data_IF_012516190277
#
_entry.id   IF_012516190277
#
_cell.length_a   1.000
_cell.length_b   1.000
_cell.length_c   1.000
_cell.angle_alpha   90.00
_cell.angle_beta   90.00
_cell.angle_gamma   90.00
#
_symmetry.space_group_name_H-M   'P 1'
#
loop_
_entity.id
_entity.type
_entity.pdbx_description
1 polymer ?
#
# COMPACT_ATOMS: atom_id res chain seq x y z
N UNK A 1 18.93 -13.85 -7.65
CA UNK A 1 18.46 -13.12 -8.74
C UNK A 1 16.83 -14.08 -8.91
N UNK A 2 16.99 -15.05 -9.18
CA UNK A 2 15.53 -16.19 -9.47
C UNK A 2 14.29 -15.54 -8.74
N UNK A 3 14.14 -15.15 -7.61
CA UNK A 3 12.44 -14.91 -7.25
C UNK A 3 12.50 -13.71 -7.76
N UNK A 4 13.12 -12.59 -8.10
CA UNK A 4 12.75 -11.24 -8.30
C UNK A 4 12.55 -11.46 -10.11
N UNK A 5 12.78 -13.07 -10.87
CA UNK A 5 12.49 -13.15 -11.81
C UNK A 5 10.80 -13.64 -12.12
N UNK A 6 10.63 -14.63 -10.85
CA UNK A 6 9.50 -15.38 -10.80
C UNK A 6 8.58 -13.90 -10.44
N UNK A 7 8.79 -13.34 -9.87
CA UNK A 7 7.89 -11.77 -9.61
C UNK A 7 7.90 -11.09 -10.73
N UNK A 8 8.49 -11.04 -11.65
CA UNK A 8 8.27 -9.97 -12.63
C UNK A 8 7.08 -10.80 -13.55
N UNK A 9 7.32 -12.33 -13.85
CA UNK A 9 6.27 -13.24 -14.57
C UNK A 9 4.95 -13.12 -14.01
N UNK A 10 4.42 -12.87 -12.88
CA UNK A 10 3.50 -12.38 -11.97
C UNK A 10 3.05 -10.87 -12.17
N UNK A 11 3.72 -9.96 -12.58
CA UNK A 11 3.34 -8.20 -12.39
C UNK A 11 2.34 -8.42 -13.38
N UNK A 12 2.10 -8.95 -14.48
CA UNK A 12 1.57 -8.63 -15.88
C UNK A 12 2.17 -7.95 -16.80
N UNK A 13 3.68 -7.60 -16.86
CA UNK A 13 4.25 -6.49 -17.58
C UNK A 13 4.31 -7.35 -18.96
N UNK A 14 3.87 -7.92 -19.78
CA UNK A 14 4.35 -8.98 -20.54
C UNK A 14 5.30 -8.55 -20.98
N UNK A 15 5.81 -7.89 -21.58
CA UNK A 15 7.40 -7.21 -22.16
C UNK A 15 8.64 -7.94 -21.37
N UNK A 16 8.40 -7.44 -19.62
CA UNK A 16 9.17 -8.15 -18.48
C UNK A 16 8.94 -9.56 -18.15
N UNK A 17 7.65 -10.20 -18.31
CA UNK A 17 7.65 -11.39 -18.81
C UNK A 17 8.43 -12.38 -19.24
N UNK A 18 8.53 -11.95 -20.42
CA UNK A 18 9.11 -12.75 -21.88
C UNK A 18 10.46 -12.77 -21.87
N UNK A 19 11.17 -11.70 -21.19
CA UNK A 19 12.45 -11.57 -20.72
C UNK A 19 12.76 -12.36 -19.77
N UNK A 20 12.12 -12.60 -18.26
CA UNK A 20 12.12 -13.08 -16.95
C UNK A 20 11.99 -14.66 -17.85
N UNK A 21 11.67 -15.19 -18.62
CA UNK A 21 11.31 -16.64 -18.82
C UNK A 21 12.47 -16.98 -19.55
N UNK A 22 12.88 -16.07 -20.42
CA UNK A 22 14.28 -16.39 -21.29
C UNK A 22 15.38 -16.16 -20.31
N UNK A 23 15.24 -15.26 -19.27
CA UNK A 23 16.59 -14.78 -18.54
C UNK A 23 16.31 -16.59 -17.19
N UNK A 24 15.55 -17.26 -17.06
CA UNK A 24 14.93 -18.45 -16.08
C UNK A 24 15.63 -19.58 -16.62
N UNK A 25 15.37 -19.18 -18.07
CA UNK A 25 15.52 -21.36 -18.77
C UNK A 25 17.37 -20.70 -19.01
N UNK A 26 18.14 -19.75 -19.05
CA UNK A 26 19.30 -19.54 -18.79
C UNK A 26 20.11 -20.63 -18.56
N UNK A 27 21.22 -21.26 -19.37
CA UNK A 27 22.43 -22.66 -18.67
C UNK A 27 23.50 -21.92 -19.59
N UNK A 28 24.43 -22.70 -18.91
CA UNK A 28 25.65 -22.62 -19.55
C UNK A 28 25.53 -22.60 -21.19
N UNK A 29 25.36 -23.99 -21.50
CA UNK A 29 25.44 -24.32 -22.58
C UNK A 29 24.45 -23.28 -23.33
N UNK A 30 23.29 -22.72 -23.05
CA UNK A 30 22.72 -21.85 -23.98
C UNK A 30 22.39 -20.25 -23.89
N UNK A 31 23.49 -19.83 -23.07
CA UNK A 31 24.18 -18.34 -22.95
C UNK A 31 24.15 -17.43 -24.07
N UNK A 32 24.97 -17.77 -24.98
CA UNK A 32 24.82 -17.06 -26.08
C UNK A 32 23.82 -16.61 -26.52
N UNK A 33 22.68 -17.72 -27.06
CA UNK A 33 21.46 -17.87 -27.52
C UNK A 33 20.20 -17.07 -26.69
N UNK A 34 20.39 -16.82 -25.25
CA UNK A 34 19.59 -16.23 -24.46
C UNK A 34 20.05 -15.01 -24.61
N UNK A 35 21.44 -14.68 -24.36
CA UNK A 35 21.47 -13.61 -24.74
C UNK A 35 21.31 -12.08 -25.97
N UNK A 36 21.32 -12.89 -27.44
CA UNK A 36 20.83 -12.43 -28.24
C UNK A 36 19.28 -12.59 -28.38
N UNK A 37 18.60 -13.28 -28.00
CA UNK A 37 17.01 -13.28 -27.96
C UNK A 37 16.71 -12.19 -26.85
N UNK A 38 17.24 -12.30 -25.24
CA UNK A 38 16.77 -11.08 -24.81
C UNK A 38 17.44 -9.45 -25.49
N UNK A 39 18.90 -9.70 -26.10
CA UNK A 39 18.77 -8.35 -26.91
C UNK A 39 17.62 -7.81 -28.12
N UNK A 40 16.95 -8.94 -28.62
CA UNK A 40 15.92 -8.47 -29.16
C UNK A 40 14.71 -8.24 -28.68
N UNK A 41 14.55 -8.44 -26.92
CA UNK A 41 13.25 -7.95 -26.23
C UNK A 41 13.68 -6.32 -26.05
N UNK A 42 15.05 -6.14 -25.22
CA UNK A 42 15.52 -5.36 -24.30
C UNK A 42 16.02 -4.17 -25.20
N UNK A 43 16.40 -4.39 -26.04
CA UNK A 43 16.50 -3.25 -27.49
C UNK A 43 16.02 -2.28 -28.39
N UNK A 44 15.16 -2.73 -27.77
CA UNK A 44 14.11 -1.48 -28.17
C UNK A 44 13.02 -0.84 -27.35
N UNK A 45 14.25 -0.79 -25.78
CA UNK A 45 13.78 0.26 -24.62
C UNK A 45 14.85 1.35 -24.80
N UNK A 46 15.44 1.37 -25.74
CA UNK A 46 16.80 2.76 -25.52
C UNK A 46 15.92 4.01 -25.34
N UNK A 47 16.36 4.63 -24.15
CA UNK A 47 16.43 6.13 -23.52
C UNK A 47 15.14 7.07 -24.51
N UNK A 48 15.80 7.06 -25.97
CA UNK A 48 15.03 8.20 -26.86
C UNK A 48 14.75 7.28 -28.26
N UNK A 49 14.46 5.95 -28.22
CA UNK A 49 13.85 5.24 -29.16
C UNK A 49 11.94 5.67 -29.12
N UNK A 50 11.73 6.42 -30.41
CA UNK A 50 10.02 7.10 -30.25
C UNK A 50 9.29 5.94 -30.11
N UNK A 51 8.37 5.72 -29.48
CA UNK A 51 6.95 4.85 -29.71
C UNK A 51 6.50 4.86 -31.15
N UNK A 52 6.29 3.67 -31.34
CA UNK A 52 5.17 3.31 -32.26
C UNK A 52 3.73 4.30 -32.15
N UNK A 53 3.44 4.30 -33.68
CA UNK A 53 2.03 4.67 -33.66
C UNK A 53 1.46 4.25 -32.52
N UNK A 54 0.86 3.28 -32.44
CA UNK A 54 0.29 2.33 -31.53
C UNK A 54 0.72 2.72 -30.04
N UNK A 55 1.87 2.79 -29.74
CA UNK A 55 2.68 3.13 -28.72
C UNK A 55 2.36 4.46 -28.11
N UNK A 56 2.68 5.36 -29.05
CA UNK A 56 2.14 6.88 -28.82
C UNK A 56 0.42 6.87 -28.61
N UNK A 57 -0.43 5.84 -28.78
CA UNK A 57 -2.15 6.17 -29.10
C UNK A 57 -2.12 5.39 -27.60
N UNK A 58 -1.32 4.62 -27.23
CA UNK A 58 -1.35 4.32 -25.58
C UNK A 58 -1.05 5.26 -24.57
N UNK A 59 0.07 5.65 -24.64
CA UNK A 59 0.52 6.62 -23.90
C UNK A 59 -0.09 7.88 -23.61
N UNK A 60 -0.88 8.48 -25.20
CA UNK A 60 -1.86 9.71 -25.31
C UNK A 60 -3.20 8.83 -24.06
N UNK A 61 -3.63 7.49 -24.37
CA UNK A 61 -4.67 7.70 -23.52
C UNK A 61 -4.30 6.99 -21.77
N UNK A 62 -3.39 6.83 -21.66
CA UNK A 62 -3.17 6.94 -20.28
C UNK A 62 -2.80 8.68 -19.54
N UNK A 63 -2.52 9.21 -20.18
CA UNK A 63 -2.56 10.50 -19.96
C UNK A 63 -3.86 11.04 -19.66
N UNK A 64 -4.30 10.90 -20.87
CA UNK A 64 -6.16 11.12 -20.55
C UNK A 64 -6.66 10.76 -19.19
N UNK A 65 -6.18 9.30 -19.34
CA UNK A 65 -7.02 8.58 -17.74
C UNK A 65 -6.52 9.45 -16.53
N UNK A 66 -5.62 9.53 -16.75
CA UNK A 66 -4.35 10.20 -15.42
C UNK A 66 -5.18 11.62 -15.25
N UNK A 67 -5.14 12.63 -16.33
CA UNK A 67 -5.75 13.88 -16.06
C UNK A 67 -7.07 13.33 -15.51
N UNK A 68 -7.94 12.99 -16.06
CA UNK A 68 -9.55 12.61 -15.66
C UNK A 68 -9.38 12.24 -13.87
N UNK A 69 -8.72 11.29 -13.72
CA UNK A 69 -8.35 10.71 -11.92
C UNK A 69 -8.12 11.92 -11.51
N UNK A 70 -7.20 13.43 -11.88
CA UNK A 70 -7.00 14.25 -11.38
C UNK A 70 -7.81 15.24 -10.80
N UNK A 71 -8.51 15.56 -12.02
CA UNK A 71 -9.35 16.27 -11.60
C UNK A 71 -10.29 15.50 -10.84
N UNK A 72 -11.46 14.13 -10.84
CA UNK A 72 -11.68 13.83 -10.03
C UNK A 72 -11.32 14.00 -8.75
N UNK A 73 -10.28 13.45 -8.19
CA UNK A 73 -9.12 13.98 -6.50
C UNK A 73 -9.59 15.23 -6.23
N UNK A 74 -9.63 16.36 -7.50
CA UNK A 74 -9.66 17.77 -7.26
C UNK A 74 -10.93 17.98 -6.89
N UNK A 75 -11.76 17.57 -7.82
CA UNK A 75 -13.13 17.74 -7.40
C UNK A 75 -13.90 17.07 -6.07
N UNK A 76 -13.43 16.32 -5.52
CA UNK A 76 -13.94 15.59 -4.11
C UNK A 76 -13.36 16.06 -2.98
N UNK A 77 -11.87 17.04 -3.00
CA UNK A 77 -11.25 17.97 -1.96
C UNK A 77 -12.19 19.27 -2.02
N UNK A 78 -13.09 19.34 -2.76
CA UNK A 78 -13.98 20.87 -3.22
C UNK A 78 -15.25 20.22 -2.49
N UNK A 79 -15.64 19.35 -2.33
CA UNK A 79 -16.75 19.08 -2.37
C UNK A 79 -16.88 19.14 -0.66
N UNK A 80 -15.95 18.56 -0.54
CA UNK A 80 -15.83 18.19 1.34
C UNK A 80 -15.94 19.12 2.01
N UNK A 81 -15.01 20.57 1.63
CA UNK A 81 -14.32 22.00 1.95
C UNK A 81 -15.77 22.40 2.07
N UNK A 82 -16.75 22.06 0.40
CA UNK A 82 -17.80 23.41 0.81
C UNK A 82 -18.84 22.43 1.92
N UNK A 83 -19.09 21.50 2.06
CA UNK A 83 -20.00 20.48 3.19
C UNK A 83 -19.53 21.26 4.33
N UNK A 84 -18.42 21.21 4.79
CA UNK A 84 -17.68 21.95 5.38
C UNK A 84 -17.87 22.86 6.20
N UNK A 85 -18.05 23.95 5.09
CA UNK A 85 -18.11 25.29 5.62
C UNK A 85 -19.80 25.70 5.72
N UNK A 86 -20.55 24.44 4.75
CA UNK A 86 -21.97 24.89 5.35
C UNK A 86 -22.63 24.39 6.69
N UNK A 87 -21.55 23.42 7.38
CA UNK A 87 -21.63 22.82 8.45
C UNK A 87 -21.08 23.96 9.65
N UNK A 88 -20.34 24.46 9.56
CA UNK A 88 -19.66 25.74 10.51
C UNK A 88 -20.88 27.05 10.29
N UNK A 89 -21.58 26.89 9.15
CA UNK A 89 -22.60 28.49 9.63
C UNK A 89 -23.93 27.67 9.84
N UNK A 90 -24.13 26.57 10.17
CA UNK A 90 -25.42 25.79 10.58
C UNK A 90 -24.45 25.05 12.55
N UNK A 91 -23.49 25.93 12.75
CA UNK A 91 -23.36 25.77 14.16
C UNK A 91 -24.62 26.59 14.71
N UNK A 92 -24.85 25.13 15.90
CA UNK A 92 -26.25 25.71 16.31
C UNK A 92 -25.99 26.76 17.03
N UNK A 93 -26.81 28.27 17.14
CA UNK A 93 -26.97 29.40 17.87
C UNK A 93 -26.26 28.55 19.23
N UNK A 94 -24.91 29.49 19.70
CA UNK A 94 -24.57 28.55 21.08
C UNK A 94 -25.52 28.53 21.98
N UNK A 95 -25.84 27.53 22.23
CA UNK A 95 -27.09 27.44 22.90
C UNK A 95 -27.07 27.79 24.16
N UNK A 96 -27.28 28.84 24.39
CA UNK A 96 -26.94 30.03 25.53
C UNK A 96 -27.06 29.02 26.68
N UNK A 97 -25.56 28.63 27.23
CA UNK A 97 -25.56 27.77 28.65
C UNK A 97 -26.76 28.70 29.78
N UNK A 98 -27.55 28.68 29.72
CA UNK A 98 -28.46 29.15 30.66
C UNK A 98 -27.63 28.30 31.77
N UNK A 99 -26.34 29.18 33.05
CA UNK A 99 -26.08 29.05 34.17
C UNK A 99 -26.97 28.61 34.93
N UNK A 100 -27.66 27.40 35.25
CA UNK A 100 -28.23 27.23 36.35
C UNK A 100 -27.49 26.30 37.36
N UNK A 101 -26.65 26.99 38.09
CA UNK A 101 -26.47 27.01 39.61
C UNK A 101 -25.45 25.78 40.25
N UNK A 102 -24.76 26.02 40.66
CA UNK A 102 -24.68 25.26 41.86
C UNK A 102 -23.93 24.08 42.03
N UNK A 103 -22.74 23.69 41.98
CA UNK A 103 -22.66 21.90 42.68
C UNK A 103 -21.84 21.41 42.47
N UNK A 104 -20.04 21.86 43.47
CA UNK A 104 -19.08 20.61 43.69
C UNK A 104 -17.68 20.64 42.83
N UNK A 105 -16.73 21.14 43.32
CA UNK A 105 -15.05 21.08 42.47
C UNK A 105 -15.25 19.68 43.50
N UNK A 106 -14.77 18.42 42.80
CA UNK A 106 -14.25 17.84 42.93
C UNK A 106 -13.11 17.77 42.31
N UNK A 107 -11.83 18.18 42.58
CA UNK A 107 -10.66 17.44 42.14
C UNK A 107 -10.39 15.81 41.72
N UNK A 108 -10.13 15.44 40.28
CA UNK A 108 -9.71 14.46 40.21
C UNK A 108 -7.78 14.28 40.54
N UNK A 109 -7.65 13.74 41.22
CA UNK A 109 -6.34 13.64 41.28
C UNK A 109 -5.47 13.12 39.77
N UNK A 110 -4.04 14.44 39.66
CA UNK A 110 -2.91 13.82 39.47
C UNK A 110 -2.91 12.17 39.14
N UNK A 111 -2.80 11.33 38.22
CA UNK A 111 -2.35 10.07 37.46
C UNK A 111 -2.88 9.61 36.05
N UNK A 112 -1.41 9.27 35.05
CA UNK A 112 -1.62 9.15 33.65
C UNK A 112 -1.52 10.31 32.37
N UNK A 113 -0.61 11.77 32.94
CA UNK A 113 -0.09 12.37 31.84
C UNK A 113 1.26 11.73 31.02
N UNK A 114 1.76 10.50 31.73
CA UNK A 114 2.78 10.15 30.89
C UNK A 114 2.83 9.26 29.47
N UNK A 115 1.46 8.50 29.91
CA UNK A 115 1.41 7.68 28.69
C UNK A 115 0.62 8.17 27.19
N UNK A 116 -0.19 9.48 27.20
CA UNK A 116 -0.46 9.66 25.94
C UNK A 116 0.27 10.41 25.07
N UNK A 117 2.16 10.92 25.41
CA UNK A 117 2.70 11.17 24.56
C UNK A 117 3.65 10.47 24.02
N UNK A 118 3.98 9.29 24.86
CA UNK A 118 4.52 8.11 24.09
C UNK A 118 3.94 7.46 22.93
N UNK A 119 2.25 7.58 22.96
CA UNK A 119 1.47 6.62 21.49
C UNK A 119 1.63 7.69 20.39
N UNK A 120 1.48 9.21 20.72
CA UNK A 120 1.80 10.13 19.71
C UNK A 120 3.25 10.03 18.63
N UNK A 121 3.77 9.81 19.31
CA UNK A 121 5.32 9.50 18.93
C UNK A 121 5.42 8.21 18.05
N UNK A 122 4.89 7.37 18.07
CA UNK A 122 5.09 5.88 18.16
C UNK A 122 4.21 5.28 16.41
N UNK A 123 2.84 6.64 16.75
CA UNK A 123 2.46 6.74 14.93
C UNK A 123 3.35 7.58 14.00
N UNK A 124 3.69 8.63 14.65
CA UNK A 124 4.40 9.45 13.31
C UNK A 124 5.62 8.47 12.65
N UNK A 125 6.02 7.83 13.55
CA UNK A 125 7.67 7.19 12.49
C UNK A 125 7.17 5.88 11.67
N UNK A 126 6.06 5.24 11.63
CA UNK A 126 5.48 4.41 10.81
C UNK A 126 5.05 5.29 9.21
N UNK A 127 4.75 6.24 9.60
CA UNK A 127 4.22 6.95 7.94
C UNK A 127 5.39 7.75 6.95
N UNK A 128 6.96 7.60 7.13
CA UNK A 128 7.55 8.10 6.41
C UNK A 128 7.58 6.85 5.15
N UNK A 129 7.51 7.59 3.82
CA UNK A 129 7.54 7.14 3.05
C UNK A 129 9.12 7.11 2.48
N UNK A 130 9.74 5.95 2.92
CA UNK A 130 11.35 6.06 2.24
C UNK A 130 12.20 5.06 3.28
N UNK A 131 11.97 4.46 4.67
CA UNK A 131 12.33 3.98 4.92
C UNK A 131 12.52 2.43 4.46
N UNK A 132 14.08 1.24 4.42
CA UNK A 132 14.06 0.46 3.67
C UNK A 132 13.89 -0.92 5.16
N UNK A 133 12.85 -0.71 5.61
CA UNK A 133 12.53 -1.84 6.81
C UNK A 133 11.49 -2.11 6.52
N UNK A 134 10.42 -2.54 5.46
CA UNK A 134 9.52 -2.86 5.27
C UNK A 134 9.22 -3.62 4.89
N UNK A 135 9.55 -5.18 5.46
CA UNK A 135 9.51 -6.71 4.16
C UNK A 135 8.50 -7.35 5.76
N UNK A 136 9.33 -7.55 6.93
CA UNK A 136 8.38 -9.07 7.90
C UNK A 136 8.02 -8.23 9.21
N UNK A 137 7.61 -7.05 9.52
CA UNK A 137 7.43 -6.50 10.82
C UNK A 137 5.84 -6.68 11.18
N UNK A 138 5.32 -6.39 10.19
CA UNK A 138 3.83 -5.95 10.04
C UNK A 138 2.55 -7.06 10.55
N UNK A 139 2.99 -8.27 10.77
CA UNK A 139 2.24 -9.31 10.63
C UNK A 139 1.94 -9.95 12.58
N UNK A 140 3.08 -9.28 13.51
CA UNK A 140 2.86 -9.50 14.85
C UNK A 140 2.27 -8.49 15.79
N UNK A 141 0.97 -7.45 15.59
CA UNK A 141 0.75 -6.86 16.15
C UNK A 141 -0.85 -6.65 16.26
N UNK A 142 -1.35 -7.63 14.99
CA UNK A 142 -2.42 -8.14 15.60
C UNK A 142 -3.26 -9.63 15.73
N UNK A 143 -2.44 -9.46 17.13
CA UNK A 143 -2.84 -10.91 18.30
C UNK A 143 -2.54 -10.97 19.37
N UNK A 144 -2.51 -9.65 19.87
CA UNK A 144 -2.40 -9.19 21.03
C UNK A 144 -3.56 -7.90 21.62
N UNK A 145 -4.86 -8.20 21.80
CA UNK A 145 -5.95 -7.57 22.35
C UNK A 145 -7.39 -8.41 21.69
N UNK A 146 -7.39 -9.14 22.32
CA UNK A 146 -9.11 -9.67 22.16
C UNK A 146 -9.13 -10.84 23.39
N UNK A 147 -10.62 -11.10 24.31
CA UNK A 147 -10.63 -11.91 25.28
C UNK A 147 -12.02 -12.50 24.60
N UNK A 148 -12.02 -13.71 24.66
CA UNK A 148 -13.34 -14.91 24.58
C UNK A 148 -13.26 -15.78 23.07
N UNK A 149 -12.16 -17.08 23.51
CA UNK A 149 -12.99 -18.52 22.89
C UNK A 149 -13.89 -18.41 21.35
N UNK A 150 -13.51 -19.32 20.73
CA UNK A 150 -14.37 -19.91 20.05
C UNK A 150 -13.24 -21.12 20.00
N UNK A 151 -13.44 -22.58 19.76
CA UNK A 151 -13.20 -23.56 18.89
C UNK A 151 -13.51 -24.26 17.93
N UNK A 152 -12.69 -23.68 16.90
CA UNK A 152 -13.13 -23.94 15.54
C UNK A 152 -11.63 -23.94 14.50
N UNK A 153 -10.70 -24.67 14.44
CA UNK A 153 -10.76 -25.26 13.02
C UNK A 153 -9.18 -25.87 12.89
N UNK A 154 -9.22 -26.82 13.13
CA UNK A 154 -8.17 -27.97 12.98
C UNK A 154 -7.37 -27.92 11.45
N UNK A 155 -7.64 -26.83 11.07
CA UNK A 155 -7.51 -27.28 9.27
C UNK A 155 -6.25 -26.41 8.94
N UNK A 156 -5.22 -25.22 9.90
CA UNK A 156 -3.62 -24.54 9.71
C UNK A 156 -2.87 -25.96 9.73
N UNK A 157 -2.64 -27.00 10.64
CA UNK A 157 -2.08 -27.97 10.99
C UNK A 157 -1.73 -29.21 9.50
N UNK A 158 -3.00 -29.26 8.53
CA UNK A 158 -2.70 -30.24 7.57
C UNK A 158 -1.64 -29.44 6.54
N UNK A 159 -1.81 -28.47 6.31
CA UNK A 159 -0.96 -27.93 5.10
C UNK A 159 0.38 -27.66 5.47
N UNK A 160 0.83 -27.14 6.66
CA UNK A 160 2.08 -27.55 7.40
C UNK A 160 2.93 -29.48 7.02
N UNK A 161 2.24 -30.18 7.09
CA UNK A 161 2.67 -31.19 7.01
C UNK A 161 2.84 -32.14 5.35
N UNK A 162 2.32 -31.53 4.79
CA UNK A 162 2.43 -31.52 3.12
C UNK A 162 4.21 -31.07 2.64
N UNK A 163 4.36 -29.65 3.19
CA UNK A 163 5.75 -29.04 2.72
C UNK A 163 6.95 -30.04 3.48
N UNK A 164 6.55 -30.86 4.49
CA UNK A 164 7.63 -31.44 4.70
C UNK A 164 8.44 -32.72 5.01
N UNK A 165 7.57 -33.44 3.84
CA UNK A 165 7.75 -34.65 3.27
C UNK A 165 7.70 -34.70 1.69
N UNK A 166 7.72 -33.96 1.58
CA UNK A 166 8.41 -33.67 0.00
C UNK A 166 9.66 -32.99 -1.01
N UNK A 167 10.42 -34.33 0.01
CA UNK A 167 11.82 -34.17 -0.17
C UNK A 167 12.32 -35.34 -0.74
#
# INVERSE_FOLDING_TARGET
>A
SKFILERLIDSGLLQKRRAAEIALGVEDSNHLLSRQRLAGIVGNQGRYRRLDADGCGRARAIARLQKRLYHLRKGSRNSDRSSESARRDRAPPAAACELVGAGHVVHPAHGHQADAQARRVALCLLQRPGSPLSGTACLAFKLASGPALVPACACVLAVARVIALGR
#
